data_IF_343351869288
#
_entry.id   IF_343351869288
#
_cell.length_a   1.000
_cell.length_b   1.000
_cell.length_c   1.000
_cell.angle_alpha   90.00
_cell.angle_beta   90.00
_cell.angle_gamma   90.00
#
_symmetry.space_group_name_H-M   'P 1'
#
loop_
_entity.id
_entity.type
_entity.pdbx_description
1 polymer ?
#
# COMPACT_ATOMS: atom_id res chain seq x y z
N UNK A 1 23.16 -47.98 12.56
CA UNK A 1 23.35 -47.18 13.33
C UNK A 1 23.08 -47.13 14.77
N UNK A 2 24.27 -47.03 15.61
CA UNK A 2 24.44 -47.25 16.78
C UNK A 2 22.75 -46.80 17.73
N UNK A 3 22.32 -47.44 18.73
CA UNK A 3 21.47 -47.14 19.85
C UNK A 3 21.54 -45.86 20.18
N UNK A 4 22.73 -45.11 20.77
CA UNK A 4 22.82 -43.78 21.31
C UNK A 4 22.39 -42.67 20.04
N UNK A 5 22.22 -43.24 18.86
CA UNK A 5 22.18 -42.15 18.07
C UNK A 5 20.56 -40.99 18.05
N UNK A 6 19.48 -42.58 18.36
CA UNK A 6 18.31 -42.73 18.39
C UNK A 6 17.86 -41.78 19.43
N UNK A 7 18.30 -42.11 20.71
CA UNK A 7 18.20 -41.37 21.61
C UNK A 7 18.36 -40.09 21.46
N UNK A 8 19.58 -39.30 20.91
CA UNK A 8 20.21 -38.04 20.74
C UNK A 8 18.66 -37.31 19.96
N UNK A 9 18.17 -37.92 19.00
CA UNK A 9 17.21 -37.40 17.95
C UNK A 9 15.65 -37.56 18.91
N UNK A 10 15.24 -38.11 19.27
CA UNK A 10 14.38 -38.31 20.42
C UNK A 10 14.51 -36.90 21.46
N UNK A 11 15.35 -37.09 22.31
CA UNK A 11 15.82 -36.18 22.83
C UNK A 11 15.62 -34.61 22.62
N UNK A 12 16.39 -34.29 21.15
CA UNK A 12 16.02 -33.30 20.30
C UNK A 12 14.65 -32.83 19.56
N UNK A 13 14.03 -33.73 19.40
CA UNK A 13 12.24 -33.65 19.04
C UNK A 13 11.57 -33.15 20.16
N UNK A 14 11.73 -33.95 21.71
CA UNK A 14 10.97 -33.35 22.36
C UNK A 14 11.65 -32.15 22.95
N UNK A 15 12.51 -31.59 22.89
CA UNK A 15 12.94 -30.03 23.18
C UNK A 15 12.47 -29.07 22.82
N UNK A 16 12.56 -29.37 20.91
CA UNK A 16 11.62 -28.64 19.80
C UNK A 16 10.63 -28.70 20.02
N UNK A 17 9.77 -29.30 20.44
CA UNK A 17 8.07 -29.31 20.54
C UNK A 17 8.33 -28.64 22.10
N UNK A 18 8.63 -28.89 23.29
CA UNK A 18 8.28 -28.16 24.66
C UNK A 18 8.22 -26.82 24.13
N UNK A 19 9.22 -26.45 23.56
CA UNK A 19 9.57 -24.53 23.77
C UNK A 19 8.02 -24.15 22.38
N UNK A 20 7.61 -24.95 21.58
CA UNK A 20 6.38 -24.38 21.42
C UNK A 20 4.71 -24.21 22.15
N UNK A 21 5.26 -24.50 23.34
CA UNK A 21 3.83 -24.68 24.31
C UNK A 21 3.76 -23.72 25.49
N UNK A 22 4.49 -23.34 25.12
CA UNK A 22 4.70 -22.20 26.58
C UNK A 22 3.79 -20.43 26.24
N UNK A 23 3.94 -20.61 25.09
CA UNK A 23 2.85 -18.99 25.16
C UNK A 23 1.24 -19.08 25.28
N UNK A 24 0.51 -19.32 26.30
CA UNK A 24 -0.49 -19.02 26.24
C UNK A 24 -0.69 -17.33 26.33
N UNK A 25 -1.16 -16.92 25.46
CA UNK A 25 -1.53 -15.29 25.51
C UNK A 25 -2.94 -15.05 25.95
N UNK A 26 -3.32 -14.39 27.31
CA UNK A 26 -4.05 -14.31 27.78
C UNK A 26 -5.29 -13.15 27.25
N UNK A 27 -6.11 -13.92 26.18
CA UNK A 27 -6.52 -12.96 25.54
C UNK A 27 -7.58 -12.13 27.20
N UNK A 28 -7.15 -10.88 27.22
CA UNK A 28 -8.48 -10.11 27.77
C UNK A 28 -9.86 -9.80 27.18
N UNK A 29 -11.19 -9.96 27.87
CA UNK A 29 -12.10 -9.97 26.90
C UNK A 29 -12.15 -8.56 26.60
N UNK A 30 -12.05 -8.26 25.66
CA UNK A 30 -12.34 -7.05 24.64
C UNK A 30 -13.60 -6.75 24.45
N UNK A 31 -14.15 -5.21 25.41
CA UNK A 31 -15.09 -4.87 25.57
C UNK A 31 -15.48 -4.55 24.04
N UNK A 32 -16.69 -5.87 23.35
CA UNK A 32 -16.97 -5.20 22.19
C UNK A 32 -18.25 -4.16 22.33
N UNK A 33 -17.79 -2.87 22.55
CA UNK A 33 -19.10 -1.74 21.94
C UNK A 33 -18.77 -2.21 20.26
N UNK A 34 -20.25 -2.04 20.21
CA UNK A 34 -20.28 -2.02 18.90
C UNK A 34 -19.49 -0.58 18.24
N UNK A 35 -18.66 -1.07 17.46
CA UNK A 35 -18.03 0.07 16.99
C UNK A 35 -18.19 0.71 15.45
N UNK A 36 -19.59 1.68 15.26
CA UNK A 36 -19.67 2.30 14.32
C UNK A 36 -18.84 2.64 13.84
N UNK A 37 -18.79 2.57 12.59
CA UNK A 37 -17.70 2.40 11.67
C UNK A 37 -17.79 3.98 11.46
N UNK A 38 -16.58 4.77 12.20
CA UNK A 38 -16.73 5.97 12.29
C UNK A 38 -15.91 6.34 10.81
N UNK A 39 -16.73 6.86 10.07
CA UNK A 39 -16.81 7.10 8.46
C UNK A 39 -15.73 8.31 8.76
N UNK A 40 -14.55 8.39 8.50
CA UNK A 40 -13.41 9.56 8.49
C UNK A 40 -13.75 10.36 7.75
N UNK A 41 -14.28 11.57 7.76
CA UNK A 41 -14.47 12.92 6.76
C UNK A 41 -13.37 13.10 6.28
N UNK A 42 -13.07 13.11 4.89
CA UNK A 42 -11.81 13.71 4.03
C UNK A 42 -12.48 14.94 3.49
N UNK A 43 -13.37 15.51 3.37
CA UNK A 43 -13.57 16.40 2.91
C UNK A 43 -12.90 17.96 2.98
N UNK A 44 -12.06 17.87 4.07
CA UNK A 44 -10.98 19.07 3.93
C UNK A 44 -9.84 19.22 3.31
N UNK A 45 -9.30 17.70 2.60
CA UNK A 45 -8.33 17.21 1.32
C UNK A 45 -8.53 18.28 0.31
N UNK A 46 -8.07 19.06 0.25
CA UNK A 46 -7.62 19.83 -0.93
C UNK A 46 -7.00 19.45 -2.19
N UNK A 47 -6.00 18.59 -1.90
CA UNK A 47 -4.97 17.98 -3.31
C UNK A 47 -6.15 17.10 -3.74
N UNK A 48 -5.90 16.77 -5.06
CA UNK A 48 -6.04 15.94 -5.94
C UNK A 48 -5.29 14.96 -6.13
N UNK A 49 -5.28 13.63 -6.28
CA UNK A 49 -4.86 12.35 -6.31
C UNK A 49 -5.16 11.77 -8.10
N UNK A 50 -4.11 12.10 -8.99
CA UNK A 50 -4.26 11.28 -10.52
C UNK A 50 -3.76 10.37 -10.24
N UNK A 51 -4.33 9.28 -10.92
CA UNK A 51 -4.23 8.24 -11.45
C UNK A 51 -3.50 8.09 -12.99
N UNK A 52 -1.97 8.46 -13.47
CA UNK A 52 -1.62 8.54 -14.81
C UNK A 52 -1.73 7.09 -15.22
N UNK A 53 -1.81 7.62 -16.71
CA UNK A 53 -1.54 6.46 -17.68
C UNK A 53 -0.26 6.43 -18.56
N UNK A 54 0.00 5.39 -18.87
CA UNK A 54 1.53 5.45 -20.57
C UNK A 54 0.75 6.29 -21.20
N UNK A 55 -0.41 6.16 -21.68
CA UNK A 55 -0.94 7.02 -23.04
C UNK A 55 -0.93 8.01 -23.08
N UNK A 56 -1.24 8.78 -21.49
CA UNK A 56 -1.72 9.98 -21.77
C UNK A 56 -0.69 11.00 -20.12
N UNK A 57 0.64 10.81 -20.47
CA UNK A 57 1.33 10.97 -19.06
C UNK A 57 1.11 12.45 -18.83
N UNK A 58 0.67 13.30 -19.42
CA UNK A 58 0.71 15.09 -19.30
C UNK A 58 -0.94 15.07 -18.65
N UNK A 59 -2.03 14.02 -19.02
CA UNK A 59 -3.04 14.81 -18.56
C UNK A 59 -3.74 14.16 -17.24
N UNK A 60 -4.62 14.95 -16.78
CA UNK A 60 -4.97 14.35 -15.30
C UNK A 60 -6.45 13.85 -15.75
N UNK A 61 -6.70 12.18 -15.86
CA UNK A 61 -7.69 11.92 -16.34
C UNK A 61 -8.34 11.02 -15.60
N UNK A 62 -8.06 10.56 -14.62
CA UNK A 62 -8.67 9.94 -13.69
C UNK A 62 -8.34 9.95 -11.98
N UNK A 63 -8.87 10.45 -11.31
CA UNK A 63 -8.38 11.12 -9.50
C UNK A 63 -8.97 9.41 -9.31
N UNK A 64 -8.17 9.38 -7.96
CA UNK A 64 -8.78 8.62 -6.61
C UNK A 64 -9.25 9.32 -5.41
N UNK A 65 -10.19 9.46 -5.64
CA UNK A 65 -11.06 10.32 -4.61
C UNK A 65 -10.69 9.87 -2.88
N UNK A 66 -10.28 10.22 -2.15
CA UNK A 66 -10.26 9.77 -0.57
C UNK A 66 -11.98 9.83 -0.02
N UNK A 67 -12.58 8.65 1.05
CA UNK A 67 -13.77 8.25 1.45
C UNK A 67 -14.46 7.33 -0.09
N UNK A 68 -13.67 7.59 -1.04
CA UNK A 68 -15.06 7.00 -2.19
C UNK A 68 -14.28 5.48 -3.31
N UNK A 69 -13.98 4.70 -2.21
CA UNK A 69 -13.69 3.59 -2.57
C UNK A 69 -13.95 2.57 -4.02
N UNK A 70 -14.90 3.33 -4.42
CA UNK A 70 -15.27 3.15 -5.74
C UNK A 70 -14.30 3.48 -6.79
N UNK A 71 -13.53 4.42 -7.00
CA UNK A 71 -12.59 5.39 -7.66
C UNK A 71 -11.60 4.66 -8.25
N UNK A 72 -11.13 3.87 -7.02
CA UNK A 72 -9.92 3.05 -6.94
C UNK A 72 -10.00 1.96 -8.24
N UNK A 73 -10.94 1.24 -8.10
CA UNK A 73 -11.36 0.22 -9.05
C UNK A 73 -12.13 1.19 -10.52
N UNK A 74 -12.40 1.84 -10.71
CA UNK A 74 -12.70 2.95 -12.17
C UNK A 74 -11.33 3.39 -12.46
N UNK A 75 -10.41 3.66 -11.91
CA UNK A 75 -8.99 4.36 -12.63
C UNK A 75 -8.01 2.45 -12.78
N UNK A 76 -8.83 1.55 -12.34
CA UNK A 76 -8.44 0.22 -12.58
C UNK A 76 -6.58 0.20 -12.32
N UNK A 77 -6.91 0.93 -10.80
CA UNK A 77 -5.32 1.15 -10.01
C UNK A 77 -5.32 -0.45 -9.70
N UNK A 78 -3.99 -1.38 -9.75
CA UNK A 78 -3.62 -2.12 -9.49
C UNK A 78 -3.24 -2.61 -7.87
N UNK A 79 -3.96 -3.03 -7.59
CA UNK A 79 -3.73 -3.42 -5.57
C UNK A 79 -2.36 -4.07 -5.52
N UNK A 80 -2.11 -4.99 -6.69
CA UNK A 80 -0.85 -6.13 -6.75
C UNK A 80 0.89 -5.34 -7.11
N UNK A 81 0.40 -3.79 -7.62
CA UNK A 81 1.71 -3.68 -7.85
C UNK A 81 2.36 -2.66 -7.24
N UNK A 82 3.66 -2.21 -7.13
CA UNK A 82 4.17 -0.70 -6.52
C UNK A 82 3.47 0.27 -6.93
N UNK A 83 3.40 1.52 -5.83
CA UNK A 83 2.84 2.82 -6.43
C UNK A 83 3.75 3.60 -6.12
N UNK A 84 4.11 4.36 -6.76
CA UNK A 84 4.89 5.62 -6.95
C UNK A 84 4.01 6.80 -7.16
N UNK A 85 4.07 8.20 -5.81
CA UNK A 85 3.10 9.28 -5.71
C UNK A 85 4.32 10.14 -6.06
N UNK A 86 4.00 10.75 -6.78
CA UNK A 86 4.96 12.10 -7.22
C UNK A 86 3.96 13.39 -6.99
N UNK A 87 4.71 14.34 -6.20
CA UNK A 87 4.61 15.21 -5.63
C UNK A 87 5.38 16.60 -6.25
N UNK A 88 4.73 17.41 -6.44
CA UNK A 88 5.56 18.68 -7.31
C UNK A 88 5.69 19.69 -6.59
N UNK A 89 6.53 20.41 -6.44
CA UNK A 89 7.13 21.63 -5.61
C UNK A 89 6.71 23.31 -6.07
N UNK A 90 6.68 24.13 -5.80
CA UNK A 90 5.90 25.54 -5.91
C UNK A 90 6.49 25.59 -7.30
N UNK A 91 5.28 26.43 -7.80
CA UNK A 91 5.38 27.39 -9.32
C UNK A 91 4.95 28.33 -9.19
N UNK A 92 5.22 29.26 -9.90
CA UNK A 92 4.56 30.73 -10.47
C UNK A 92 3.60 30.58 -11.10
N UNK A 93 3.20 29.77 -12.19
CA UNK A 93 2.34 29.63 -13.01
C UNK A 93 0.76 28.89 -12.63
N UNK A 94 0.96 28.16 -11.29
CA UNK A 94 -0.14 26.91 -10.83
C UNK A 94 -0.19 25.91 -11.93
N UNK A 95 0.74 25.81 -12.70
CA UNK A 95 0.38 24.32 -13.27
C UNK A 95 1.98 23.64 -13.47
N UNK A 96 1.41 22.02 -13.98
CA UNK A 96 3.01 21.33 -13.62
C UNK A 96 4.16 21.76 -14.75
N UNK A 97 5.24 21.48 -14.13
CA UNK A 97 6.69 21.76 -14.99
C UNK A 97 6.93 20.87 -15.63
N UNK A 98 7.29 20.71 -16.57
CA UNK A 98 7.46 20.06 -17.84
C UNK A 98 8.55 18.81 -17.51
N UNK A 99 8.88 18.55 -16.23
CA UNK A 99 9.38 17.48 -15.66
C UNK A 99 8.39 16.25 -15.14
N UNK A 100 7.17 16.89 -14.65
CA UNK A 100 6.30 15.92 -14.15
C UNK A 100 6.00 14.60 -14.94
N UNK A 101 5.45 15.04 -16.35
CA UNK A 101 4.97 13.85 -17.17
C UNK A 101 6.68 13.52 -17.55
N UNK A 102 7.50 13.68 -18.10
CA UNK A 102 8.72 13.04 -17.93
C UNK A 102 9.39 11.95 -16.98
N UNK A 103 8.66 12.47 -15.49
CA UNK A 103 8.96 11.73 -14.47
C UNK A 103 7.88 10.39 -14.69
N UNK A 104 6.98 10.93 -15.34
CA UNK A 104 5.64 9.63 -15.44
C UNK A 104 6.42 8.74 -15.97
N UNK A 105 6.29 8.94 -17.25
CA UNK A 105 6.95 8.20 -18.51
C UNK A 105 8.36 7.10 -18.35
N UNK A 106 9.56 8.00 -17.38
CA UNK A 106 10.34 7.62 -16.87
C UNK A 106 9.87 6.31 -16.18
N UNK A 107 8.92 6.59 -14.82
CA UNK A 107 8.80 5.17 -14.15
C UNK A 107 7.95 4.37 -14.46
N UNK A 108 6.89 4.55 -15.51
CA UNK A 108 6.32 3.51 -16.47
C UNK A 108 7.17 2.48 -17.09
N UNK A 109 8.45 3.36 -17.98
CA UNK A 109 9.35 2.73 -18.66
C UNK A 109 10.14 1.57 -18.06
N UNK A 110 10.53 2.03 -16.27
CA UNK A 110 10.86 1.10 -15.74
C UNK A 110 10.03 0.35 -14.85
N UNK A 111 9.52 0.54 -14.81
CA UNK A 111 8.30 -0.74 -13.93
C UNK A 111 6.80 -0.45 -14.41
N UNK A 112 6.34 -0.90 -15.62
CA UNK A 112 5.75 -0.92 -16.60
C UNK A 112 3.88 -1.64 -16.10
N UNK A 113 4.23 -2.00 -14.99
CA UNK A 113 3.00 -2.56 -14.21
C UNK A 113 2.75 -2.04 -12.93
N UNK A 114 3.11 -0.67 -12.64
CA UNK A 114 2.90 0.31 -11.42
C UNK A 114 2.27 1.06 -11.80
N UNK A 115 1.88 1.17 -10.38
CA UNK A 115 0.39 2.28 -10.41
C UNK A 115 1.30 4.03 -10.21
N UNK A 116 1.11 5.14 -10.99
CA UNK A 116 1.57 6.22 -11.19
C UNK A 116 1.07 7.47 -10.23
N UNK A 117 0.49 7.92 -9.24
CA UNK A 117 0.06 9.37 -8.96
C UNK A 117 1.10 10.04 -8.59
N UNK A 118 -0.11 11.04 -9.30
CA UNK A 118 0.75 12.94 -9.50
C UNK A 118 -0.50 13.17 -8.15
N UNK A 119 0.45 13.80 -7.33
CA UNK A 119 -1.03 14.67 -6.33
C UNK A 119 -0.33 15.98 -7.06
N UNK A 120 -1.58 16.93 -7.68
CA UNK A 120 -2.09 18.10 -7.37
C UNK A 120 -2.10 18.70 -6.07
N UNK A 121 -1.62 20.04 -5.98
CA UNK A 121 -1.88 20.74 -4.54
C UNK A 121 -1.98 22.37 -4.90
N UNK A 122 -2.37 22.67 -6.23
CA UNK A 122 -2.37 23.72 -7.04
C UNK A 122 -3.90 24.19 -6.30
#
# INVERSE_FOLDING_TARGET
MSSGEFLTLFLWIHWLLTCCSGALATTEPSKTSPTTLKKTDFNSIESKFSLRTLEEPDDDTCYLVPGQEHTVDQCNFNHTSKTFVVIHGWTVTGMFESWVPKLVDALYKREPDSNVIVVDWL
#
